data_IF_098000145882
#
_entry.id   IF_098000145882
#
_cell.length_a   1.000
_cell.length_b   1.000
_cell.length_c   1.000
_cell.angle_alpha   90.00
_cell.angle_beta   90.00
_cell.angle_gamma   90.00
#
_symmetry.space_group_name_H-M   'P 1'
#
loop_
_entity.id
_entity.type
_entity.pdbx_description
1 polymer ?
#
# COMPACT_ATOMS: atom_id res chain seq x y z
N UNK A 1 25.58 3.03 -5.39
CA UNK A 1 25.28 2.95 -6.87
C UNK A 1 24.32 4.19 -7.08
N UNK A 2 24.25 5.38 -7.82
CA UNK A 2 23.33 6.29 -7.99
C UNK A 2 21.87 5.46 -8.68
N UNK A 3 20.73 5.96 -8.31
CA UNK A 3 19.42 5.59 -8.68
C UNK A 3 18.81 6.32 -9.76
N UNK A 4 19.75 7.05 -10.08
CA UNK A 4 19.55 8.29 -11.45
C UNK A 4 20.11 7.88 -12.65
N UNK A 5 19.47 7.94 -13.66
CA UNK A 5 19.67 7.40 -14.60
C UNK A 5 19.51 8.81 -15.77
N UNK A 6 20.64 8.87 -16.41
CA UNK A 6 20.79 10.15 -17.23
C UNK A 6 20.55 9.79 -19.06
N UNK A 7 19.28 10.49 -19.17
CA UNK A 7 18.13 10.49 -19.81
C UNK A 7 18.53 11.40 -21.37
N UNK A 8 19.56 12.39 -21.06
CA UNK A 8 19.88 12.96 -21.44
C UNK A 8 20.96 14.36 -20.97
N UNK A 9 21.47 15.64 -21.71
CA UNK A 9 21.51 16.82 -21.35
C UNK A 9 20.71 17.41 -20.70
N UNK A 10 21.75 17.48 -19.04
CA UNK A 10 20.83 17.88 -18.24
C UNK A 10 19.36 17.48 -17.58
N UNK A 11 18.89 16.28 -17.99
CA UNK A 11 17.85 15.31 -17.57
C UNK A 11 17.80 14.10 -17.37
N UNK A 12 18.06 13.77 -15.82
CA UNK A 12 17.91 12.81 -15.37
C UNK A 12 16.87 12.30 -14.65
N UNK A 13 16.30 10.90 -14.49
CA UNK A 13 15.24 10.29 -14.22
C UNK A 13 15.66 9.25 -13.11
N UNK A 14 14.48 9.09 -11.81
CA UNK A 14 15.30 7.97 -10.92
C UNK A 14 14.53 7.09 -11.22
N UNK A 15 15.24 5.92 -11.12
CA UNK A 15 14.36 4.65 -10.91
C UNK A 15 13.60 4.34 -10.46
N UNK A 16 12.50 3.98 -10.28
CA UNK A 16 11.35 4.02 -9.94
C UNK A 16 10.52 2.50 -10.33
N UNK A 17 9.70 1.36 -9.21
CA UNK A 17 9.74 0.22 -9.09
C UNK A 17 7.93 0.09 -8.95
N UNK A 18 6.96 -0.54 -10.05
CA UNK A 18 5.82 -1.01 -9.84
C UNK A 18 5.89 -2.35 -8.70
N UNK A 19 4.31 -2.71 -8.39
CA UNK A 19 3.92 -3.74 -7.59
C UNK A 19 4.72 -5.21 -8.34
N UNK A 20 4.81 -4.70 -9.43
CA UNK A 20 5.14 -5.89 -10.60
C UNK A 20 6.66 -6.14 -10.20
N UNK A 21 7.28 -5.10 -9.84
CA UNK A 21 8.81 -5.37 -9.86
C UNK A 21 9.73 -5.72 -8.69
N UNK A 22 8.35 -5.97 -7.48
CA UNK A 22 9.78 -6.55 -6.71
C UNK A 22 8.81 -7.37 -5.44
N UNK A 23 8.66 -8.49 -4.99
CA UNK A 23 8.22 -9.08 -4.20
C UNK A 23 8.88 -9.19 -2.54
N UNK A 24 7.97 -9.90 -1.55
CA UNK A 24 7.99 -9.82 -0.62
C UNK A 24 9.23 -11.12 -0.06
N UNK A 25 10.14 -10.94 0.49
CA UNK A 25 10.79 -12.30 1.13
C UNK A 25 10.88 -12.54 2.63
N UNK A 26 10.59 -14.11 2.33
CA UNK A 26 10.33 -14.44 3.98
C UNK A 26 11.41 -13.95 4.90
N UNK A 27 10.95 -13.98 6.12
CA UNK A 27 12.03 -13.63 7.18
C UNK A 27 12.02 -15.00 7.89
N UNK A 28 13.22 -14.98 8.51
CA UNK A 28 13.67 -16.28 9.60
C UNK A 28 12.82 -16.61 10.35
N UNK A 29 11.61 -16.52 10.41
CA UNK A 29 10.37 -16.90 11.39
C UNK A 29 9.11 -16.92 10.78
N UNK A 30 8.34 -17.93 10.80
CA UNK A 30 6.72 -17.54 10.66
C UNK A 30 6.14 -17.44 11.66
N UNK A 31 4.63 -16.80 11.37
CA UNK A 31 3.69 -16.66 12.45
C UNK A 31 2.75 -17.13 11.72
N UNK A 32 1.96 -18.04 12.88
CA UNK A 32 0.12 -18.13 12.44
C UNK A 32 -0.56 -16.67 11.64
N UNK A 33 -0.71 -16.48 10.75
CA UNK A 33 -1.82 -15.75 10.02
C UNK A 33 -2.99 -15.45 11.22
N UNK A 34 -3.40 -16.29 11.79
CA UNK A 34 -4.46 -16.06 12.76
C UNK A 34 -3.91 -15.39 13.71
N UNK A 35 -2.22 -14.85 14.15
CA UNK A 35 -1.78 -14.30 15.25
C UNK A 35 -1.43 -12.83 14.82
N UNK A 36 -1.58 -12.34 13.47
CA UNK A 36 -1.17 -11.44 12.73
C UNK A 36 -2.17 -10.46 13.08
N UNK A 37 -2.25 -9.00 13.67
CA UNK A 37 -3.05 -8.22 13.83
C UNK A 37 -2.98 -7.17 12.58
N UNK A 38 -4.22 -7.14 11.96
CA UNK A 38 -4.23 -6.55 11.05
C UNK A 38 -4.91 -4.69 11.18
N UNK A 39 -5.09 -4.29 12.63
CA UNK A 39 -5.61 -2.62 13.30
C UNK A 39 -4.84 -1.98 12.61
N UNK A 40 -5.88 -0.98 12.51
CA UNK A 40 -4.89 0.09 12.33
C UNK A 40 -5.36 1.35 12.80
N UNK A 41 -4.67 2.15 13.26
CA UNK A 41 -5.02 3.78 14.01
C UNK A 41 -4.19 4.60 13.12
N UNK A 42 -5.30 5.45 12.60
CA UNK A 42 -5.21 6.82 12.11
C UNK A 42 -5.50 8.37 13.07
N UNK A 43 -4.74 8.96 13.59
CA UNK A 43 -5.30 10.09 14.44
C UNK A 43 -5.79 9.40 15.72
N UNK A 44 -7.16 10.12 15.34
CA UNK A 44 -8.43 9.74 16.45
C UNK A 44 -9.11 8.44 15.92
N UNK A 45 -8.97 7.67 14.58
CA UNK A 45 -10.20 6.82 14.21
C UNK A 45 -9.26 5.32 14.28
N UNK A 46 -9.83 4.33 14.77
CA UNK A 46 -9.22 2.98 14.63
C UNK A 46 -10.51 1.69 13.89
N UNK A 47 -9.29 1.11 13.02
CA UNK A 47 -10.24 -0.14 12.39
C UNK A 47 -9.69 -1.45 12.66
N UNK A 48 -10.66 -1.91 11.98
CA UNK A 48 -9.94 -3.44 12.35
C UNK A 48 -9.02 -3.89 11.33
N UNK A 49 -9.38 -3.23 10.05
CA UNK A 49 -8.56 -3.97 9.04
C UNK A 49 -7.95 -2.22 8.16
N UNK A 50 -6.97 -2.67 7.44
CA UNK A 50 -6.10 -1.14 7.16
C UNK A 50 -6.77 -0.87 5.30
N UNK A 51 -8.03 -1.19 5.35
CA UNK A 51 -8.70 -0.33 4.09
C UNK A 51 -9.11 0.23 3.84
N UNK A 52 -9.25 1.11 3.02
CA UNK A 52 -9.82 2.54 2.57
C UNK A 52 -10.15 2.52 1.03
N UNK A 53 -11.60 2.29 1.09
CA UNK A 53 -12.65 2.06 -0.73
C UNK A 53 -12.11 3.76 -0.92
N UNK A 54 -12.22 3.71 -2.49
CA UNK A 54 -11.96 4.85 -3.23
C UNK A 54 -12.91 5.78 -3.04
N UNK A 55 -13.12 7.22 -2.87
CA UNK A 55 -14.32 8.11 -3.18
C UNK A 55 -14.95 7.98 -4.50
N UNK A 56 -15.31 7.25 -4.95
CA UNK A 56 -16.32 7.25 -6.42
C UNK A 56 -17.24 6.60 -6.43
N UNK A 57 -18.05 7.49 -7.34
CA UNK A 57 -19.42 7.22 -7.33
C UNK A 57 -19.54 6.08 -7.93
N UNK A 58 -18.65 5.32 -8.39
CA UNK A 58 -19.14 4.02 -9.12
C UNK A 58 -18.75 3.12 -8.08
N UNK A 59 -18.31 3.22 -6.93
CA UNK A 59 -18.08 2.04 -5.80
C UNK A 59 -18.60 2.40 -4.47
N UNK A 60 -18.71 4.02 -4.08
CA UNK A 60 -19.33 4.35 -2.84
C UNK A 60 -21.06 5.12 -2.99
N UNK A 61 -21.58 4.52 -2.20
CA UNK A 61 -22.52 4.94 -2.28
C UNK A 61 -22.89 4.77 -0.22
N UNK A 62 -23.88 5.65 0.40
CA UNK A 62 -24.21 5.54 1.44
C UNK A 62 -24.35 4.20 2.00
N UNK A 63 -24.83 3.06 1.56
CA UNK A 63 -25.01 1.81 1.40
C UNK A 63 -23.72 1.27 2.11
N UNK A 64 -22.79 1.42 1.10
CA UNK A 64 -21.84 0.54 1.08
C UNK A 64 -20.69 1.49 1.84
N UNK A 65 -21.18 2.63 2.29
CA UNK A 65 -19.72 3.05 3.06
C UNK A 65 -20.55 2.59 4.47
N UNK A 66 -21.38 2.20 4.85
CA UNK A 66 -21.91 1.81 6.29
C UNK A 66 -21.77 0.15 5.95
N UNK A 67 -21.45 -0.66 5.09
CA UNK A 67 -21.17 -2.15 4.86
C UNK A 67 -19.92 -2.00 5.01
N UNK A 68 -18.47 -1.40 4.80
CA UNK A 68 -17.04 -0.94 5.04
C UNK A 68 -16.99 -0.57 6.20
#
# INVERSE_FOLDING_TARGET
>A
MSNEIEIGRGKRGRRAYSFDDVAIVPSRRTRDPQDVSLAWQIDAFRFDIPIIAAPMDSVMSPSTAIAL
#
